data_IF_028022844627
#
_entry.id   IF_028022844627
#
_cell.length_a   1.000
_cell.length_b   1.000
_cell.length_c   1.000
_cell.angle_alpha   90.00
_cell.angle_beta   90.00
_cell.angle_gamma   90.00
#
_symmetry.space_group_name_H-M   'P 1'
#
loop_
_entity.id
_entity.type
_entity.pdbx_description
1 polymer ?
#
# COMPACT_ATOMS: atom_id res chain seq x y z
N UNK A 1 -0.86 -4.93 -12.60
CA UNK A 1 -1.91 -5.64 -11.66
C UNK A 1 -0.73 -5.02 -10.24
N UNK A 2 -1.39 -4.10 -9.14
CA UNK A 2 -0.60 -3.74 -7.90
C UNK A 2 -1.48 -4.64 -7.29
N UNK A 3 -0.27 -5.44 -6.26
CA UNK A 3 -1.04 -6.44 -4.91
C UNK A 3 -0.04 -5.74 -4.25
N UNK A 4 -0.68 -5.54 -3.08
CA UNK A 4 -0.19 -5.37 -1.97
C UNK A 4 -0.54 -6.08 -0.61
N UNK A 5 0.19 -6.65 0.50
CA UNK A 5 0.35 -7.76 1.57
C UNK A 5 -0.55 -6.70 2.47
N UNK A 6 -1.31 -7.27 3.51
CA UNK A 6 -1.89 -6.66 4.49
C UNK A 6 -1.19 -6.07 5.70
N UNK A 7 -1.44 -5.08 6.16
CA UNK A 7 -0.68 -4.08 6.98
C UNK A 7 0.53 -3.55 6.77
N UNK A 8 1.21 -3.64 5.36
CA UNK A 8 2.49 -2.99 4.58
C UNK A 8 2.59 -1.42 4.10
N UNK A 9 1.43 -0.57 4.47
CA UNK A 9 1.33 0.51 4.50
C UNK A 9 0.25 0.37 3.30
N UNK A 10 -0.49 -0.41 2.94
CA UNK A 10 -1.63 -0.79 1.75
C UNK A 10 -2.32 0.76 1.75
N UNK A 11 -2.85 1.21 2.74
CA UNK A 11 -4.08 2.51 2.49
C UNK A 11 -3.04 3.80 1.97
N UNK A 12 -2.08 4.02 2.34
CA UNK A 12 -0.60 5.21 2.01
C UNK A 12 -0.62 4.73 0.85
N UNK A 13 -0.02 3.71 0.00
CA UNK A 13 0.27 3.39 -1.52
C UNK A 13 -1.60 3.22 -2.49
N UNK A 14 -2.21 2.81 -1.87
CA UNK A 14 -3.63 2.96 -2.26
C UNK A 14 -4.06 4.31 -2.62
N UNK A 15 -3.86 5.14 -1.87
CA UNK A 15 -4.28 6.87 -1.62
C UNK A 15 -3.16 7.51 -2.66
N UNK A 16 -1.98 7.05 -3.10
CA UNK A 16 -0.96 7.44 -3.89
C UNK A 16 -1.81 6.85 -5.17
N UNK A 17 -1.96 5.86 -5.41
CA UNK A 17 -2.13 5.38 -7.28
C UNK A 17 -3.56 5.88 -7.41
N UNK A 18 -4.30 6.23 -6.51
CA UNK A 18 -6.04 6.90 -6.63
C UNK A 18 -5.67 8.31 -6.62
N UNK A 19 -4.93 9.25 -6.16
CA UNK A 19 -4.43 10.76 -6.64
C UNK A 19 -3.83 10.49 -8.19
N UNK A 20 -3.01 9.67 -8.74
CA UNK A 20 -2.44 9.09 -10.19
C UNK A 20 -3.58 9.00 -11.01
N UNK A 21 -4.63 8.28 -10.47
CA UNK A 21 -5.51 7.77 -11.63
C UNK A 21 -6.80 9.08 -11.73
N UNK A 22 -6.52 9.58 -10.66
CA UNK A 22 -7.54 11.00 -11.24
C UNK A 22 -6.90 11.72 -12.07
N UNK A 23 -5.42 12.20 -11.75
CA UNK A 23 -4.77 13.35 -12.53
C UNK A 23 -4.27 12.78 -14.05
N UNK A 24 -4.54 11.65 -14.42
CA UNK A 24 -4.31 10.77 -15.21
C UNK A 24 -5.74 10.86 -16.22
N UNK A 25 -6.80 10.53 -15.74
CA UNK A 25 -8.64 10.45 -15.56
C UNK A 25 -8.48 9.45 -16.49
N UNK A 26 -7.87 7.93 -15.71
CA UNK A 26 -7.58 6.67 -15.82
C UNK A 26 -8.80 6.06 -14.99
N UNK A 27 -9.62 5.16 -15.78
CA UNK A 27 -10.57 4.18 -15.02
C UNK A 27 -10.48 3.12 -14.02
N UNK A 28 -10.65 3.35 -12.73
CA UNK A 28 -10.99 2.75 -11.50
C UNK A 28 -11.58 1.59 -11.64
N UNK A 29 -11.90 -0.06 -11.18
CA UNK A 29 -12.29 -0.79 -11.02
C UNK A 29 -12.62 -0.43 -9.40
N UNK A 30 -13.73 -1.02 -9.13
CA UNK A 30 -14.58 -0.76 -7.48
C UNK A 30 -14.94 -1.91 -7.54
N UNK A 31 -15.07 -2.37 -6.31
CA UNK A 31 -15.87 -3.31 -5.92
C UNK A 31 -17.43 -2.99 -5.59
N UNK A 32 -18.50 -3.52 -5.25
CA UNK A 32 -19.65 -4.05 -5.02
C UNK A 32 -20.00 -3.15 -4.05
N UNK A 33 -21.31 -2.34 -4.33
CA UNK A 33 -21.55 -1.17 -3.15
C UNK A 33 -21.19 -2.24 -1.48
N UNK A 34 -20.85 -0.48 -0.99
CA UNK A 34 -20.82 -0.82 0.54
C UNK A 34 -19.66 -1.63 0.96
N UNK A 35 -18.40 -2.67 -0.22
CA UNK A 35 -17.99 -3.68 -0.15
C UNK A 35 -16.51 -2.49 0.19
N UNK A 36 -15.08 -3.22 1.18
CA UNK A 36 -14.19 -2.24 1.26
C UNK A 36 -12.93 -3.34 -0.22
N UNK A 37 -13.50 -4.52 0.25
CA UNK A 37 -12.80 -5.57 -0.48
C UNK A 37 -13.77 -6.40 -1.98
N UNK A 38 -12.72 -6.46 -2.95
CA UNK A 38 -13.74 -7.72 -4.04
C UNK A 38 -13.38 -9.08 -2.99
N UNK A 39 -14.67 -10.04 -3.68
CA UNK A 39 -15.03 -11.18 -3.20
C UNK A 39 -13.78 -11.96 -2.64
N UNK A 40 -13.70 -12.00 -0.94
CA UNK A 40 -12.69 -12.56 0.05
C UNK A 40 -12.58 -14.24 -0.13
N UNK A 41 -13.45 -14.73 -0.55
CA UNK A 41 -13.72 -16.51 -0.79
C UNK A 41 -12.94 -17.01 -1.75
N UNK A 42 -13.23 -16.25 -3.10
CA UNK A 42 -12.74 -17.46 -4.17
C UNK A 42 -11.72 -16.45 -5.33
N UNK A 43 -10.84 -17.15 -5.97
CA UNK A 43 -10.20 -16.45 -7.09
C UNK A 43 -11.28 -14.53 -7.65
N UNK A 44 -10.40 -13.95 -7.71
CA UNK A 44 -10.78 -12.73 -8.41
C UNK A 44 -11.63 -12.79 -9.79
N UNK A 45 -12.16 -12.67 -9.95
CA UNK A 45 -13.42 -12.60 -11.62
C UNK A 45 -13.61 -10.91 -11.41
N UNK A 46 -13.96 -10.93 -13.10
CA UNK A 46 -14.28 -9.45 -13.60
C UNK A 46 -15.49 -9.21 -13.33
N UNK A 47 -16.50 -10.23 -12.89
CA UNK A 47 -17.25 -10.02 -12.64
C UNK A 47 -17.86 -9.34 -11.05
N UNK A 48 -16.54 -9.93 -10.48
CA UNK A 48 -16.98 -8.50 -8.81
C UNK A 48 -16.64 -7.39 -9.18
N UNK A 49 -16.63 -6.67 -10.34
CA UNK A 49 -16.80 -5.24 -10.43
C UNK A 49 -17.58 -4.61 -10.22
N UNK A 50 -17.92 -3.70 -9.44
CA UNK A 50 -18.84 -2.79 -9.35
C UNK A 50 -19.71 -2.63 -11.32
N UNK A 51 -21.05 -2.78 -11.18
CA UNK A 51 -21.60 -3.02 -12.46
C UNK A 51 -20.81 -3.13 -13.64
N UNK A 52 -19.97 -4.60 -13.37
CA UNK A 52 -19.30 -5.07 -14.57
C UNK A 52 -20.35 -5.29 -16.05
N UNK A 53 -21.21 -5.01 -16.26
CA UNK A 53 -22.32 -5.21 -17.35
C UNK A 53 -22.11 -3.87 -18.49
N UNK A 54 -21.13 -2.97 -18.06
CA UNK A 54 -20.97 -1.97 -18.86
C UNK A 54 -20.05 -1.33 -19.85
N UNK A 55 -18.63 -1.70 -19.19
CA UNK A 55 -17.53 -1.63 -19.47
C UNK A 55 -16.57 -2.52 -20.22
N UNK A 56 -15.78 -2.69 -21.11
CA UNK A 56 -14.85 -3.62 -21.33
C UNK A 56 -13.42 -4.05 -20.47
N UNK A 57 -13.24 -3.21 -20.13
CA UNK A 57 -11.72 -3.06 -19.48
C UNK A 57 -11.67 -1.95 -18.63
N UNK A 58 -10.83 -2.37 -17.52
CA UNK A 58 -10.09 -1.52 -16.68
C UNK A 58 -8.81 -1.33 -16.47
N UNK A 59 -7.87 0.16 -16.02
CA UNK A 59 -6.63 0.06 -16.15
C UNK A 59 -6.31 -0.41 -14.43
N UNK A 60 -6.95 -0.13 -13.66
CA UNK A 60 -6.41 0.07 -12.58
C UNK A 60 -7.27 -0.94 -11.28
N UNK A 61 -6.80 -1.78 -10.58
CA UNK A 61 -7.52 -2.62 -9.64
C UNK A 61 -6.57 -2.11 -8.21
N UNK A 62 -7.27 -1.54 -6.77
CA UNK A 62 -6.45 -1.72 -5.70
C UNK A 62 -6.93 -1.71 -4.73
N UNK A 63 -8.15 -2.42 -4.53
CA UNK A 63 -8.48 -2.75 -3.22
C UNK A 63 -8.63 -4.37 -3.04
N UNK A 64 -8.56 -4.81 -1.28
CA UNK A 64 -8.35 -6.23 -0.90
C UNK A 64 -8.84 -6.89 -1.28
N UNK A 65 -8.51 -8.19 -1.90
CA UNK A 65 -8.52 -9.73 -2.48
C UNK A 65 -8.49 -10.59 -1.50
N UNK A 66 -8.13 -10.69 0.09
CA UNK A 66 -8.38 -12.32 0.81
C UNK A 66 -7.69 -11.46 2.14
N UNK A 67 -8.11 -12.01 3.11
CA UNK A 67 -7.07 -12.28 4.38
C UNK A 67 -7.74 -13.50 4.81
N UNK A 68 -7.07 -14.12 5.65
CA UNK A 68 -7.22 -15.35 6.59
C UNK A 68 -6.09 -15.93 7.23
N UNK A 69 -5.45 -15.88 8.29
CA UNK A 69 -4.84 -16.67 8.94
C UNK A 69 -3.62 -15.60 9.72
N UNK A 70 -3.19 -15.75 11.04
CA UNK A 70 -2.00 -15.38 11.34
C UNK A 70 -0.56 -16.42 11.04
N UNK A 71 -0.60 -17.44 10.14
CA UNK A 71 0.42 -17.77 10.24
C UNK A 71 0.95 -17.75 8.39
N UNK A 72 2.11 -17.21 8.06
CA UNK A 72 2.46 -16.55 6.76
C UNK A 72 1.87 -16.29 5.80
N UNK A 73 1.00 -14.64 6.66
CA UNK A 73 0.10 -13.64 5.75
C UNK A 73 0.50 -13.39 4.12
N UNK A 74 1.87 -13.24 4.33
CA UNK A 74 2.47 -12.65 3.07
C UNK A 74 2.34 -14.11 1.58
N UNK A 75 2.78 -14.94 2.35
CA UNK A 75 3.16 -16.36 1.30
C UNK A 75 0.99 -16.03 1.12
N UNK A 76 0.24 -16.07 1.56
CA UNK A 76 -1.19 -16.16 1.76
C UNK A 76 -1.94 -15.26 0.48
N UNK A 77 -1.57 -14.05 0.82
CA UNK A 77 -1.16 -12.76 -0.20
C UNK A 77 -0.95 -13.36 -1.37
N UNK A 78 -0.01 -13.72 -1.61
CA UNK A 78 0.65 -14.41 -3.01
C UNK A 78 -0.13 -15.54 -3.46
N UNK A 79 -1.19 -16.11 -2.92
CA UNK A 79 -2.25 -17.22 -3.36
C UNK A 79 -2.06 -18.42 -2.50
N UNK A 80 -0.82 -18.97 -2.32
CA UNK A 80 -0.65 -19.88 -1.39
C UNK A 80 -1.54 -20.28 0.12
N UNK A 81 -1.34 -21.40 0.48
CA UNK A 81 -1.99 -22.04 1.86
C UNK A 81 -0.38 -21.57 2.61
N UNK A 82 -1.37 -20.77 3.55
CA UNK A 82 -0.57 -20.17 4.83
C UNK A 82 -0.41 -21.18 5.89
N UNK A 83 -1.10 -22.28 5.98
CA UNK A 83 -0.55 -23.36 6.68
C UNK A 83 0.45 -24.76 5.92
N UNK A 84 0.81 -24.22 4.51
CA UNK A 84 1.32 -25.54 4.01
C UNK A 84 2.61 -25.69 4.75
N UNK A 85 3.32 -27.72 4.52
CA UNK A 85 4.63 -27.44 4.95
C UNK A 85 5.68 -26.68 4.21
N UNK A 86 6.51 -25.96 4.93
CA UNK A 86 7.95 -25.48 4.43
C UNK A 86 8.89 -26.56 3.95
N UNK A 87 8.28 -27.15 2.64
CA UNK A 87 9.36 -27.86 1.72
C UNK A 87 10.06 -27.25 1.08
N UNK A 88 11.66 -27.03 0.65
CA UNK A 88 12.13 -27.22 -0.57
C UNK A 88 11.38 -26.93 -1.70
N UNK A 89 11.14 -27.91 -1.88
CA UNK A 89 9.89 -27.95 -3.54
C UNK A 89 9.27 -27.16 -3.80
N UNK A 90 7.94 -27.06 -2.84
CA UNK A 90 7.33 -25.98 -2.59
C UNK A 90 7.78 -24.37 -2.73
N UNK A 91 8.84 -24.18 -2.05
CA UNK A 91 9.00 -22.63 -1.94
C UNK A 91 10.28 -22.75 -3.08
N UNK A 92 10.98 -23.00 -3.44
CA UNK A 92 11.52 -23.06 -4.74
C UNK A 92 10.45 -22.80 -6.05
N UNK A 93 9.41 -23.51 -6.15
CA UNK A 93 8.41 -23.56 -6.96
C UNK A 93 7.66 -21.95 -6.78
N UNK A 94 7.14 -22.00 -5.65
CA UNK A 94 6.68 -20.83 -5.41
C UNK A 94 7.29 -19.45 -5.67
N UNK A 95 8.58 -19.25 -5.21
CA UNK A 95 9.70 -18.24 -5.85
C UNK A 95 9.52 -17.67 -6.84
N UNK A 96 9.91 -18.90 -7.96
CA UNK A 96 10.03 -18.70 -9.44
C UNK A 96 8.57 -18.05 -9.93
N UNK A 97 7.40 -19.07 -9.07
CA UNK A 97 6.23 -18.34 -9.88
C UNK A 97 5.42 -17.01 -9.63
N UNK A 98 6.43 -16.56 -7.89
CA UNK A 98 6.17 -15.09 -7.76
C UNK A 98 7.57 -14.19 -8.69
N UNK A 99 8.45 -14.43 -9.13
CA UNK A 99 9.16 -13.45 -9.15
C UNK A 99 8.90 -13.20 -11.03
N UNK A 100 8.48 -14.30 -11.92
CA UNK A 100 8.17 -13.88 -12.85
C UNK A 100 6.78 -13.57 -13.06
N UNK A 101 5.79 -13.42 -11.71
CA UNK A 101 4.44 -12.38 -11.90
C UNK A 101 4.67 -11.20 -11.38
N UNK A 102 5.80 -11.11 -10.90
CA UNK A 102 6.24 -9.45 -10.49
C UNK A 102 7.15 -9.03 -10.71
N UNK A 103 7.09 -7.70 -11.64
CA UNK A 103 7.84 -7.03 -11.69
C UNK A 103 8.95 -6.43 -11.22
N UNK A 104 7.98 -5.81 -9.78
CA UNK A 104 8.23 -4.79 -8.74
C UNK A 104 7.83 -5.23 -7.20
N UNK A 105 8.83 -6.11 -6.62
CA UNK A 105 8.66 -6.10 -5.29
C UNK A 105 9.00 -5.42 -4.50
N UNK A 106 8.18 -4.22 -3.05
CA UNK A 106 8.19 -3.27 -2.29
C UNK A 106 8.79 -3.53 -1.10
N UNK A 107 9.42 -3.72 -0.11
CA UNK A 107 9.90 -3.56 1.49
C UNK A 107 9.34 -2.86 2.15
N UNK A 108 8.12 -2.96 3.10
CA UNK A 108 7.81 -1.91 3.73
C UNK A 108 9.17 -0.75 4.82
N UNK A 109 10.05 -1.56 5.19
CA UNK A 109 11.16 -1.05 5.65
C UNK A 109 11.76 0.21 4.78
N UNK A 110 11.86 -0.32 3.40
CA UNK A 110 12.58 0.61 2.72
C UNK A 110 11.43 1.42 1.90
N UNK A 111 10.35 1.99 2.36
CA UNK A 111 9.01 2.30 2.13
C UNK A 111 9.69 3.64 0.93
N UNK A 112 10.30 4.75 1.57
CA UNK A 112 10.88 5.72 0.91
C UNK A 112 11.79 5.63 -0.82
N UNK A 113 12.84 4.40 -0.14
CA UNK A 113 13.24 4.00 -1.46
C UNK A 113 12.56 3.22 -2.20
N UNK A 114 11.24 2.46 -1.69
CA UNK A 114 10.43 1.16 -2.77
C UNK A 114 9.38 2.57 -3.20
N UNK A 115 9.51 3.85 -2.78
CA UNK A 115 8.90 4.60 -3.75
C UNK A 115 9.51 5.36 -5.00
N UNK A 116 10.45 5.36 -4.89
CA UNK A 116 11.30 5.92 -5.91
C UNK A 116 11.79 4.92 -6.79
N UNK A 117 11.78 3.66 -6.64
CA UNK A 117 11.82 2.36 -7.34
C UNK A 117 10.46 2.33 -8.35
N UNK A 118 8.88 2.60 -7.56
CA UNK A 118 7.95 2.69 -7.95
C UNK A 118 8.19 3.90 -9.27
N UNK A 119 8.55 5.01 -8.60
CA UNK A 119 8.11 6.33 -9.33
C UNK A 119 9.23 6.08 -10.62
N UNK A 120 10.59 5.16 -11.31
CA UNK A 120 11.00 4.89 -12.00
C UNK A 120 10.44 4.17 -12.64
N UNK A 121 9.91 2.87 -11.97
CA UNK A 121 9.18 1.74 -13.10
C UNK A 121 8.33 2.48 -13.80
N UNK A 122 7.20 3.31 -13.35
CA UNK A 122 5.68 3.93 -13.81
C UNK A 122 5.90 5.32 -14.71
N UNK A 123 7.63 5.53 -14.84
CA UNK A 123 7.71 6.80 -15.11
C UNK A 123 6.87 7.74 -14.64
N UNK A 124 6.53 7.91 -12.89
CA UNK A 124 5.83 8.78 -12.42
C UNK A 124 7.06 10.16 -11.99
N UNK A 125 6.18 11.27 -11.82
CA UNK A 125 6.93 12.49 -11.19
C UNK A 125 7.07 12.26 -9.84
N UNK A 126 8.25 13.04 -9.05
CA UNK A 126 8.03 13.28 -7.89
C UNK A 126 6.38 13.09 -6.80
N UNK A 127 6.26 13.79 -7.47
CA UNK A 127 4.88 14.64 -6.88
C UNK A 127 4.03 13.49 -6.98
N UNK A 128 4.18 12.36 -7.72
CA UNK A 128 2.67 11.20 -7.96
C UNK A 128 3.61 10.54 -6.89
N UNK A 129 4.58 10.57 -6.07
CA UNK A 129 4.87 9.23 -4.98
C UNK A 129 4.70 10.15 -4.29
N UNK A 130 4.65 11.07 -3.50
CA UNK A 130 5.08 11.94 -2.42
C UNK A 130 3.46 11.21 -1.65
N UNK A 131 3.95 10.71 -0.18
CA UNK A 131 2.78 10.03 0.71
C UNK A 131 3.17 10.29 2.26
N UNK A 132 1.88 10.87 2.98
CA UNK A 132 1.79 11.07 4.08
C UNK A 132 1.38 9.79 4.67
N UNK A 133 2.47 9.60 6.25
CA UNK A 133 1.79 8.44 6.78
C UNK A 133 0.23 8.72 7.31
N UNK A 134 -0.08 7.32 7.25
CA UNK A 134 -1.75 7.60 7.42
C UNK A 134 -2.06 6.00 8.32
N UNK A 135 -2.57 6.12 9.42
CA UNK A 135 -3.17 4.97 10.07
C UNK A 135 -2.05 4.14 10.77
N UNK A 136 -0.95 5.15 11.07
CA UNK A 136 0.27 4.54 12.19
C UNK A 136 -0.63 4.55 13.88
N UNK A 137 0.13 3.33 14.36
CA UNK A 137 -0.41 2.73 15.23
C UNK A 137 0.15 4.20 16.03
N UNK A 138 -0.21 4.59 17.53
CA UNK A 138 0.47 5.08 18.43
C UNK A 138 1.83 4.49 18.86
N UNK A 139 2.40 5.25 19.43
CA UNK A 139 3.82 4.37 20.02
C UNK A 139 3.19 3.64 21.25
N UNK A 140 1.62 4.13 22.34
CA UNK A 140 1.55 3.73 23.33
C UNK A 140 1.56 2.18 22.92
N UNK A 141 0.81 1.83 22.00
CA UNK A 141 0.46 0.24 21.55
C UNK A 141 1.75 -0.61 20.96
N UNK A 142 2.61 0.02 20.55
CA UNK A 142 4.34 -0.89 19.90
C UNK A 142 4.57 -1.54 21.69
N UNK A 143 4.07 -2.75 21.08
CA UNK A 143 5.29 -3.67 22.09
C UNK A 143 6.56 -4.12 21.49
N UNK A 144 7.23 -4.03 22.89
CA UNK A 144 8.74 -4.83 22.24
C UNK A 144 8.41 -6.35 22.54
N UNK A 145 9.26 -7.35 21.59
CA UNK A 145 9.40 -7.76 21.42
C UNK A 145 10.99 -8.80 21.56
N UNK A 146 10.80 -9.88 22.69
CA UNK A 146 12.09 -10.53 23.17
C UNK A 146 12.88 -10.86 21.63
N UNK A 147 13.89 -11.58 22.23
CA UNK A 147 15.01 -12.13 20.79
C UNK A 147 14.63 -13.46 20.99
N UNK A 148 14.16 -14.16 22.08
CA UNK A 148 13.78 -15.75 21.84
C UNK A 148 12.45 -15.52 21.11
N UNK A 149 11.65 -14.36 21.83
CA UNK A 149 9.72 -14.85 20.94
C UNK A 149 10.15 -14.35 19.55
N UNK A 150 10.71 -13.50 18.92
CA UNK A 150 11.36 -13.42 17.77
C UNK A 150 11.46 -14.33 16.97
N UNK A 151 12.28 -15.19 17.32
CA UNK A 151 12.88 -16.14 16.81
C UNK A 151 11.56 -17.06 17.00
N UNK A 152 11.15 -17.72 17.87
CA UNK A 152 9.49 -18.74 17.67
C UNK A 152 8.59 -18.05 16.87
N UNK A 153 8.60 -16.30 16.21
CA UNK A 153 7.71 -16.24 15.47
C UNK A 153 8.05 -16.15 13.91
N UNK A 154 9.63 -16.36 13.56
CA UNK A 154 10.10 -16.49 12.40
C UNK A 154 9.85 -17.96 11.99
N UNK A 155 9.77 -19.00 13.42
CA UNK A 155 10.08 -20.34 12.70
C UNK A 155 8.03 -20.73 12.98
N UNK A 156 7.60 -19.89 13.72
CA UNK A 156 6.05 -19.92 13.32
C UNK A 156 5.61 -19.33 11.64
N UNK A 157 6.07 -17.73 11.27
CA UNK A 157 6.13 -17.71 10.01
C UNK A 157 7.54 -18.14 9.14
N UNK A 158 7.97 -19.29 8.76
CA UNK A 158 8.86 -20.01 7.95
C UNK A 158 9.09 -19.12 7.10
N UNK A 159 7.77 -19.99 5.96
CA UNK A 159 7.96 -19.40 4.67
C UNK A 159 7.84 -17.79 4.24
N UNK A 160 7.09 -17.24 5.25
CA UNK A 160 7.37 -15.50 5.21
C UNK A 160 8.88 -14.67 5.40
N UNK A 161 9.18 -15.75 6.33
CA UNK A 161 10.53 -15.49 6.79
C UNK A 161 11.72 -15.57 5.64
N UNK A 162 11.68 -16.69 4.76
CA UNK A 162 12.33 -16.99 4.00
C UNK A 162 12.18 -16.10 2.91
N UNK A 163 10.95 -16.01 2.39
CA UNK A 163 10.14 -14.75 1.24
C UNK A 163 11.12 -13.90 1.46
N UNK A 164 10.86 -13.16 2.94
CA UNK A 164 11.35 -11.77 2.79
C UNK A 164 13.05 -11.84 2.77
N UNK A 165 13.53 -12.55 3.49
CA UNK A 165 15.24 -12.49 2.97
C UNK A 165 15.66 -12.92 1.84
N UNK A 166 14.93 -13.19 0.84
CA UNK A 166 14.97 -13.26 -0.28
C UNK A 166 14.97 -11.77 -1.29
N UNK A 167 13.74 -11.59 -0.38
CA UNK A 167 13.38 -10.29 -1.60
C UNK A 167 13.71 -8.66 -1.04
N UNK A 168 14.57 -8.90 0.50
CA UNK A 168 15.57 -8.25 0.84
C UNK A 168 16.98 -7.63 -0.11
N UNK A 169 17.13 -9.18 -0.46
CA UNK A 169 18.61 -9.31 -1.38
C UNK A 169 18.01 -8.68 -2.68
N UNK A 170 16.96 -9.41 -3.38
CA UNK A 170 16.56 -8.97 -4.44
C UNK A 170 16.15 -7.05 -4.51
N UNK A 171 15.90 -6.92 -3.59
CA UNK A 171 15.33 -5.69 -4.07
C UNK A 171 16.39 -4.21 -3.84
N UNK A 172 17.38 -4.88 -3.20
CA UNK A 172 18.77 -4.02 -3.15
C UNK A 172 19.57 -4.61 -4.60
N UNK A 173 19.62 -5.61 -5.10
CA UNK A 173 20.25 -6.14 -6.82
C UNK A 173 19.16 -5.39 -7.58
N UNK A 174 17.87 -4.92 -7.42
CA UNK A 174 16.72 -4.21 -8.21
C UNK A 174 17.26 -2.82 -8.22
N UNK A 175 17.70 -1.96 -7.06
CA UNK A 175 18.22 -0.90 -6.84
C UNK A 175 19.15 -0.39 -7.72
N UNK A 176 19.95 -1.58 -7.79
CA UNK A 176 21.66 -1.20 -8.24
C UNK A 176 21.37 -1.43 -9.59
N UNK A 177 21.00 -2.24 -10.47
CA UNK A 177 20.12 -2.67 -11.35
C UNK A 177 19.48 -1.29 -12.00
N UNK A 178 18.64 -0.98 -11.36
CA UNK A 178 17.88 0.49 -12.49
C UNK A 178 18.15 1.56 -11.99
N UNK A 179 19.13 1.94 -11.01
CA UNK A 179 19.78 3.45 -11.07
C UNK A 179 20.52 3.56 -10.38
N UNK A 180 21.07 2.69 -9.36
CA UNK A 180 22.42 2.66 -8.32
C UNK A 180 21.99 3.16 -7.40
N UNK A 181 22.56 3.10 -6.29
CA UNK A 181 22.42 3.68 -4.35
C UNK A 181 22.85 5.15 -4.50
N UNK A 182 23.77 5.47 -5.07
CA UNK A 182 23.78 7.06 -5.23
C UNK A 182 23.09 8.19 -5.61
N UNK A 183 22.40 7.19 -7.02
CA UNK A 183 21.01 8.10 -7.28
C UNK A 183 19.46 8.39 -6.44
N UNK A 184 19.69 6.84 -6.18
CA UNK A 184 18.56 6.62 -5.24
C UNK A 184 18.71 7.22 -4.00
N UNK A 185 20.12 7.66 -3.07
CA UNK A 185 19.64 8.14 -2.13
C UNK A 185 19.46 10.13 -2.22
N UNK A 186 20.03 10.06 -3.29
CA UNK A 186 19.92 11.71 -3.98
C UNK A 186 18.39 12.07 -3.89
N UNK A 187 17.23 10.77 -4.78
CA UNK A 187 16.11 11.19 -5.24
C UNK A 187 15.30 11.02 -3.58
N UNK A 188 15.85 10.34 -2.59
CA UNK A 188 14.96 10.25 -1.73
C UNK A 188 15.21 11.26 -0.73
N UNK A 189 16.19 12.04 -0.63
CA UNK A 189 16.26 13.13 -0.41
C UNK A 189 15.76 13.92 -0.78
N UNK A 190 15.56 14.48 -1.97
CA UNK A 190 14.28 15.25 -2.72
C UNK A 190 12.91 14.82 -2.48
N UNK A 191 12.85 13.67 -2.28
CA UNK A 191 11.22 12.90 -1.81
C UNK A 191 10.84 13.79 -0.51
N UNK A 192 11.80 13.33 0.80
CA UNK A 192 11.90 13.80 1.88
C UNK A 192 11.60 14.95 1.99
N UNK A 193 12.47 16.05 1.21
CA UNK A 193 12.24 17.70 1.49
C UNK A 193 10.55 17.80 1.24
N UNK A 194 10.79 17.47 -0.21
CA UNK A 194 9.09 17.56 -1.12
C UNK A 194 8.35 17.23 0.26
N UNK A 195 8.40 16.54 0.57
CA UNK A 195 7.23 15.93 2.16
C UNK A 195 7.00 16.73 2.95
N UNK A 196 8.47 17.28 3.63
CA UNK A 196 8.20 17.86 4.90
C UNK A 196 7.91 19.46 4.30
N UNK A 197 7.91 20.17 3.03
CA UNK A 197 7.43 21.39 2.74
C UNK A 197 5.68 21.11 2.78
N UNK A 198 5.42 19.98 2.24
CA UNK A 198 4.10 20.00 1.79
C UNK A 198 3.17 19.63 3.22
N UNK A 199 3.86 19.06 4.28
CA UNK A 199 3.66 18.76 5.76
C UNK A 199 3.15 20.31 6.37
N UNK A 200 4.49 21.07 6.45
CA UNK A 200 4.62 22.38 6.94
C UNK A 200 3.53 23.55 5.96
N UNK A 201 3.08 22.87 5.22
CA UNK A 201 1.88 24.29 4.38
C UNK A 201 1.02 23.32 4.37
N UNK A 202 0.53 22.08 4.82
CA UNK A 202 -0.79 21.56 4.69
C UNK A 202 -1.36 21.05 6.23
N UNK A 203 -0.58 20.68 7.07
CA UNK A 203 -0.76 20.18 8.17
C UNK A 203 0.50 20.58 9.46
N UNK A 204 0.94 21.70 9.59
CA UNK A 204 1.54 22.12 10.55
C UNK A 204 1.62 21.31 11.91
N UNK A 205 0.95 20.85 12.47
CA UNK A 205 0.15 20.33 13.84
C UNK A 205 1.05 18.79 13.64
N UNK A 206 1.09 18.19 12.61
CA UNK A 206 1.50 16.78 12.28
C UNK A 206 0.52 16.15 12.79
N UNK A 207 0.43 14.72 13.10
CA UNK A 207 0.08 13.96 13.18
C UNK A 207 -0.95 13.93 14.57
N UNK A 208 -2.03 14.12 14.85
CA UNK A 208 -2.90 13.83 15.37
C UNK A 208 -3.74 12.76 15.45
N UNK A 209 -4.65 12.53 16.53
CA UNK A 209 -5.02 11.11 17.54
C UNK A 209 -6.03 11.45 16.52
N UNK A 210 -6.58 10.76 15.52
CA UNK A 210 -7.45 10.61 14.98
C UNK A 210 -8.99 9.80 15.44
N UNK A 211 -10.16 10.05 15.86
CA UNK A 211 -11.12 9.08 16.13
C UNK A 211 -11.30 8.15 15.24
N UNK A 212 -11.33 6.72 14.71
CA UNK A 212 -11.22 5.81 13.84
C UNK A 212 -12.54 5.50 13.29
N UNK A 213 -13.30 5.87 14.27
CA UNK A 213 -15.01 5.61 13.55
C UNK A 213 -15.41 4.66 13.70
N UNK A 214 -16.22 3.97 13.25
CA UNK A 214 -17.28 2.65 13.05
C UNK A 214 -16.11 1.38 11.87
N UNK A 215 -14.86 1.96 11.47
CA UNK A 215 -13.83 1.56 11.06
C UNK A 215 -12.89 0.40 11.49
N UNK A 216 -12.48 0.39 12.34
CA UNK A 216 -11.51 -0.04 13.47
C UNK A 216 -11.87 -0.49 14.35
N UNK A 217 -11.98 -1.63 15.49
CA UNK A 217 -12.29 -1.95 16.19
C UNK A 217 -12.04 -1.17 17.61
N UNK A 218 -12.90 -1.22 18.44
CA UNK A 218 -12.71 -0.51 19.89
C UNK A 218 -11.66 -0.63 20.56
N UNK A 219 -10.79 0.62 20.76
CA UNK A 219 -9.39 0.59 21.50
C UNK A 219 -8.40 0.39 20.49
N UNK A 220 -8.54 0.74 19.49
CA UNK A 220 -7.35 1.40 18.39
C UNK A 220 -7.03 2.67 18.10
N UNK A 221 -5.72 3.64 18.92
CA UNK A 221 -5.77 5.24 18.60
C UNK A 221 -4.81 5.18 17.12
N UNK A 222 -5.25 5.57 16.36
CA UNK A 222 -5.14 5.64 14.82
C UNK A 222 -4.54 7.58 14.73
N UNK A 223 -2.90 7.41 14.58
CA UNK A 223 -2.95 8.77 14.16
C UNK A 223 -3.52 9.21 12.34
N UNK A 224 -3.77 10.43 12.60
CA UNK A 224 -4.08 10.80 11.35
C UNK A 224 -3.43 12.16 11.09
N UNK A 225 -3.47 13.20 9.82
CA UNK A 225 -3.07 14.74 9.58
C UNK A 225 -4.28 15.57 9.97
N UNK A 226 -4.11 16.61 10.96
CA UNK A 226 -5.55 17.89 10.63
C UNK A 226 -5.16 18.82 10.01
N UNK A 227 -6.00 19.27 8.86
CA UNK A 227 -5.41 20.57 8.12
C UNK A 227 -5.28 21.77 8.45
N UNK A 228 -4.13 22.16 8.47
CA UNK A 228 -4.46 23.64 8.43
C UNK A 228 -5.99 24.43 8.28
N UNK A 229 -6.39 25.27 9.07
CA UNK A 229 -7.62 25.81 9.20
C UNK A 229 -7.28 27.43 8.08
N UNK A 230 -6.50 28.47 8.07
CA UNK A 230 -6.18 28.85 7.32
C UNK A 230 -5.82 28.88 5.52
N UNK A 231 -6.25 27.68 4.75
CA UNK A 231 -5.77 27.59 3.66
C UNK A 231 -7.13 27.85 2.94
N UNK A 232 -6.66 28.20 1.80
CA UNK A 232 -7.37 29.10 0.64
C UNK A 232 -8.17 27.74 -0.26
N UNK A 233 -9.16 28.02 -1.23
CA UNK A 233 -9.45 27.19 -1.41
C UNK A 233 -8.94 26.28 -2.53
N UNK A 234 -7.88 26.26 -3.18
CA UNK A 234 -7.35 26.03 -4.08
C UNK A 234 -6.21 25.16 -3.20
N UNK A 235 -5.66 25.22 -1.99
CA UNK A 235 -4.45 24.83 -1.06
C UNK A 235 -5.64 23.86 -0.12
N UNK A 236 -6.37 24.18 -0.05
CA UNK A 236 -7.22 23.32 0.76
C UNK A 236 -7.86 21.38 0.08
N UNK A 237 -8.40 22.11 -1.59
CA UNK A 237 -8.23 20.92 -2.18
C UNK A 237 -7.52 20.33 -2.61
N UNK A 238 -5.87 20.43 -3.15
CA UNK A 238 -4.47 20.53 -2.88
C UNK A 238 -4.45 19.57 -1.87
N UNK A 239 -4.31 20.08 -0.39
CA UNK A 239 -3.84 19.30 0.64
C UNK A 239 -4.60 18.31 0.79
N UNK A 240 -6.21 17.95 0.83
CA UNK A 240 -7.04 17.02 0.60
C UNK A 240 -6.76 16.01 0.03
N UNK A 241 -6.55 16.27 -1.00
CA UNK A 241 -5.91 15.22 -2.09
C UNK A 241 -5.05 14.07 -1.30
N UNK A 242 -4.25 14.61 -0.31
CA UNK A 242 -3.07 13.78 0.32
C UNK A 242 -3.23 13.13 1.48
N UNK A 243 -4.67 13.89 2.13
CA UNK A 243 -4.61 13.10 3.68
C UNK A 243 -6.33 12.56 3.37
N UNK A 244 -6.38 12.42 2.19
CA UNK A 244 -8.36 12.01 2.12
C UNK A 244 -8.27 9.57 2.47
N UNK A 245 -8.63 9.80 2.88
CA UNK A 245 -8.89 8.23 2.97
C UNK A 245 -9.24 7.55 2.00
N UNK A 246 -8.67 6.49 1.68
CA UNK A 246 -8.86 5.85 0.43
C UNK A 246 -10.70 5.23 -0.21
N UNK A 247 -11.18 5.10 0.94
CA UNK A 247 -12.54 4.62 0.69
C UNK A 247 -13.09 5.50 0.20
N UNK A 248 -13.07 6.99 0.72
CA UNK A 248 -13.84 8.26 0.69
C UNK A 248 -13.39 8.70 -1.01
N UNK A 249 -12.11 8.41 -0.89
CA UNK A 249 -11.37 8.82 -2.45
C UNK A 249 -12.22 8.10 -3.45
N UNK A 250 -12.21 6.34 -3.02
CA UNK A 250 -12.89 5.97 -4.05
C UNK A 250 -14.17 6.34 -4.24
N UNK A 251 -15.24 6.37 -3.47
CA UNK A 251 -16.17 6.91 -3.67
C UNK A 251 -16.30 8.08 -4.75
N UNK A 252 -15.67 9.18 -4.22
CA UNK A 252 -15.54 10.54 -5.30
C UNK A 252 -15.12 10.47 -6.36
N UNK A 253 -14.19 9.38 -6.98
CA UNK A 253 -13.84 9.13 -8.31
C UNK A 253 -14.86 7.87 -9.21
N UNK A 254 -15.46 6.86 -8.66
CA UNK A 254 -16.11 6.40 -8.82
C UNK A 254 -17.56 7.45 -9.25
N UNK A 255 -17.88 8.43 -8.39
CA UNK A 255 -19.06 9.50 -8.84
C UNK A 255 -18.55 10.19 -9.99
N UNK A 256 -17.51 10.95 -10.13
CA UNK A 256 -16.50 10.80 -10.78
C UNK A 256 -16.82 10.32 -12.46
N UNK A 257 -16.36 9.18 -12.43
CA UNK A 257 -16.59 8.38 -13.80
C UNK A 257 -17.65 8.13 -13.96
N UNK A 258 -18.39 8.41 -13.36
CA UNK A 258 -19.80 7.38 -13.83
C UNK A 258 -21.46 7.71 -13.63
N UNK A 259 -21.25 9.58 -13.67
CA UNK A 259 -22.33 10.57 -13.95
C UNK A 259 -22.65 9.86 -15.09
N UNK A 260 -23.63 9.48 -15.00
CA UNK A 260 -25.15 9.80 -15.93
C UNK A 260 -25.78 11.25 -16.04
#
# INVERSE_FOLDING_TARGET
MFLKTHKTGGSTVQNLVLRYVDKKNLTLATPPWDKVTFNDRTRFAAEYVRNFKNRKSYDVITHHLRFDSTQNPSWFDFGYDCRAEDSEELYVRALVEIETSFNLILISEYFDEGMILLKEALCWDIDDVVTFKHNSRSEKDIKTVSKDMAVKIQEWNSLDSRLYQHFNVTFWAKVQEMMGLARLQHEVAVLREKRSMLEKQCSPDGLVEVDSGKYFKEGVHLMGHSLRSDLDNEQKKKCELYFIHPKVYTEILYAKQHHY
#
